data_IF_352901647492
#
_entry.id   IF_352901647492
#
_cell.length_a   1.000
_cell.length_b   1.000
_cell.length_c   1.000
_cell.angle_alpha   90.00
_cell.angle_beta   90.00
_cell.angle_gamma   90.00
#
_symmetry.space_group_name_H-M   'P 1'
#
loop_
_entity.id
_entity.type
_entity.pdbx_description
1 polymer ?
#
# COMPACT_ATOMS: atom_id res chain seq x y z
N UNK A 1 -17.57 -1.03 -22.06
CA UNK A 1 -16.61 0.41 -21.73
C UNK A 1 -16.03 0.21 -20.40
N UNK A 2 -14.58 0.30 -20.58
CA UNK A 2 -14.21 0.33 -19.18
C UNK A 2 -14.89 1.15 -17.88
N UNK A 3 -14.71 0.32 -17.03
CA UNK A 3 -15.15 1.22 -15.61
C UNK A 3 -14.37 1.89 -14.82
N UNK A 4 -14.33 3.01 -14.83
CA UNK A 4 -13.61 4.22 -14.67
C UNK A 4 -13.33 3.78 -13.06
N UNK A 5 -14.24 3.28 -12.40
CA UNK A 5 -13.97 2.42 -10.29
C UNK A 5 -12.92 1.38 -10.50
N UNK A 6 -12.79 0.70 -11.77
CA UNK A 6 -11.84 0.05 -11.77
C UNK A 6 -10.64 -0.17 -11.64
N UNK A 7 -9.75 1.50 -11.80
CA UNK A 7 -8.63 1.85 -12.28
C UNK A 7 -8.08 2.76 -10.89
N UNK A 8 -6.67 2.14 -10.66
CA UNK A 8 -6.11 2.62 -9.69
C UNK A 8 -4.79 3.89 -10.58
N UNK A 9 -4.73 3.46 -11.69
CA UNK A 9 -3.93 4.44 -12.68
C UNK A 9 -4.53 5.00 -14.19
N UNK A 10 -4.71 6.61 -13.76
CA UNK A 10 -5.42 7.44 -14.87
C UNK A 10 -4.48 7.34 -16.28
N UNK A 11 -3.76 7.37 -16.07
CA UNK A 11 -3.17 6.56 -17.57
C UNK A 11 -3.76 5.24 -17.90
N UNK A 12 -3.54 4.25 -17.60
CA UNK A 12 -4.03 2.96 -17.91
C UNK A 12 -5.46 2.82 -17.96
N UNK A 13 -6.47 3.93 -17.48
CA UNK A 13 -7.82 3.98 -17.83
C UNK A 13 -8.02 4.89 -19.41
N UNK A 14 -7.41 5.96 -19.35
CA UNK A 14 -7.24 6.89 -20.74
C UNK A 14 -6.80 6.24 -21.36
N UNK A 15 -5.86 5.18 -21.54
CA UNK A 15 -5.35 4.37 -22.56
C UNK A 15 -6.21 3.07 -23.32
N UNK A 16 -7.18 2.64 -22.40
CA UNK A 16 -7.93 1.39 -22.30
C UNK A 16 -9.32 2.57 -23.09
N UNK A 17 -9.88 3.78 -22.58
CA UNK A 17 -10.67 4.12 -23.03
C UNK A 17 -10.54 4.45 -24.42
N UNK A 18 -8.98 5.04 -24.83
CA UNK A 18 -8.76 5.64 -25.96
C UNK A 18 -9.11 4.57 -27.06
N UNK A 19 -7.98 3.06 -26.69
CA UNK A 19 -8.50 2.33 -27.19
C UNK A 19 -10.00 1.62 -27.79
N UNK A 20 -10.69 1.69 -26.71
CA UNK A 20 -12.00 1.24 -26.96
C UNK A 20 -13.14 1.99 -27.86
N UNK A 21 -12.44 3.53 -28.29
CA UNK A 21 -13.29 4.46 -28.74
C UNK A 21 -12.68 4.40 -30.51
N UNK A 22 -11.43 4.19 -30.34
CA UNK A 22 -10.71 4.07 -31.73
C UNK A 22 -11.32 2.43 -32.47
N UNK A 23 -11.42 1.27 -31.38
CA UNK A 23 -11.49 0.23 -32.13
C UNK A 23 -12.91 -0.07 -32.56
N UNK A 24 -14.06 0.53 -32.52
CA UNK A 24 -15.13 1.21 -32.91
C UNK A 24 -15.22 0.91 -34.04
N UNK A 25 -15.78 0.52 -35.37
CA UNK A 25 -16.43 0.28 -36.46
C UNK A 25 -16.24 1.57 -37.24
N UNK A 26 -15.67 2.33 -37.94
CA UNK A 26 -16.05 3.28 -38.21
C UNK A 26 -15.72 5.10 -37.70
N UNK A 27 -14.86 4.48 -36.74
CA UNK A 27 -14.60 5.73 -35.61
C UNK A 27 -12.93 6.51 -36.38
N UNK A 28 -13.63 7.70 -36.61
CA UNK A 28 -12.40 8.85 -36.81
C UNK A 28 -11.89 9.12 -35.54
N UNK A 29 -12.16 8.87 -34.35
CA UNK A 29 -11.36 9.00 -32.90
C UNK A 29 -9.56 9.19 -33.43
N UNK A 30 -9.24 10.08 -33.12
CA UNK A 30 -7.38 10.13 -32.80
C UNK A 30 -7.63 10.83 -31.82
N UNK A 31 -6.00 11.27 -31.41
CA UNK A 31 -5.52 11.76 -30.49
C UNK A 31 -5.99 13.64 -31.01
N UNK A 32 -5.57 14.00 -32.11
CA UNK A 32 -5.99 15.40 -32.42
C UNK A 32 -7.51 15.66 -32.17
N UNK A 33 -8.43 14.77 -32.38
CA UNK A 33 -9.77 15.12 -31.92
C UNK A 33 -10.04 14.95 -30.42
N UNK A 34 -9.49 14.06 -30.09
CA UNK A 34 -9.52 13.87 -28.42
C UNK A 34 -9.18 15.20 -27.78
N UNK A 35 -7.90 15.33 -28.04
CA UNK A 35 -7.28 16.87 -27.52
C UNK A 35 -8.18 17.67 -27.63
N UNK A 36 -8.83 18.09 -28.79
CA UNK A 36 -10.14 19.16 -29.28
C UNK A 36 -11.29 18.68 -28.39
N UNK A 37 -11.94 17.78 -28.12
CA UNK A 37 -12.88 17.25 -27.12
C UNK A 37 -12.37 17.83 -25.82
N UNK A 38 -11.55 17.83 -25.44
CA UNK A 38 -10.79 18.14 -24.03
C UNK A 38 -10.71 19.85 -23.79
N UNK A 39 -10.47 20.30 -25.14
CA UNK A 39 -10.46 21.84 -24.90
C UNK A 39 -8.96 22.51 -24.98
N UNK A 40 -7.66 21.35 -25.23
CA UNK A 40 -6.77 21.52 -25.56
C UNK A 40 -6.40 21.99 -27.20
N UNK A 41 -5.64 23.57 -27.34
CA UNK A 41 -5.13 23.33 -28.04
C UNK A 41 -3.69 22.10 -28.54
N UNK A 42 -3.06 21.86 -28.00
CA UNK A 42 -1.93 21.00 -28.52
C UNK A 42 -2.34 19.44 -28.97
N UNK A 43 -2.42 19.48 -29.99
CA UNK A 43 -3.04 18.02 -30.67
C UNK A 43 -2.41 17.02 -30.39
N UNK A 44 -0.85 16.57 -29.66
CA UNK A 44 -0.74 15.18 -28.92
C UNK A 44 -0.39 15.74 -27.32
N UNK A 45 -1.43 15.93 -26.76
CA UNK A 45 -1.22 16.08 -25.07
C UNK A 45 -1.57 15.21 -24.33
N UNK A 46 -3.02 14.96 -24.95
CA UNK A 46 -3.46 13.76 -24.32
C UNK A 46 -2.75 12.21 -24.56
N UNK A 47 -1.44 12.39 -25.59
CA UNK A 47 -1.07 11.23 -25.77
C UNK A 47 0.01 11.37 -24.77
N UNK A 48 0.74 12.40 -24.62
CA UNK A 48 2.03 12.62 -23.90
C UNK A 48 1.58 12.30 -22.41
N UNK A 49 0.60 13.04 -22.00
CA UNK A 49 0.02 12.54 -20.97
C UNK A 49 -0.52 11.04 -20.42
N UNK A 50 -0.58 9.97 -21.09
CA UNK A 50 -1.02 8.29 -21.53
C UNK A 50 0.36 7.90 -21.25
N UNK A 51 1.32 8.68 -22.07
CA UNK A 51 3.14 8.36 -22.15
C UNK A 51 3.49 8.18 -20.86
N UNK A 52 2.76 9.28 -19.92
CA UNK A 52 4.06 9.72 -18.61
C UNK A 52 4.77 10.98 -18.95
N UNK A 53 4.69 11.42 -20.26
CA UNK A 53 5.56 12.32 -20.32
C UNK A 53 4.78 14.00 -19.73
N UNK A 54 3.61 13.92 -19.24
CA UNK A 54 3.07 14.99 -18.61
C UNK A 54 2.10 14.61 -17.72
N UNK A 55 2.02 15.48 -16.89
CA UNK A 55 1.00 15.10 -15.97
C UNK A 55 -0.53 16.08 -16.05
N UNK A 56 -1.39 15.95 -15.03
CA UNK A 56 -2.81 16.82 -15.37
C UNK A 56 -2.75 18.14 -14.98
N UNK A 57 -2.53 18.95 -15.00
CA UNK A 57 -2.80 19.80 -13.88
C UNK A 57 -4.37 20.41 -13.60
N UNK A 58 -4.99 21.41 -13.22
CA UNK A 58 -6.32 21.89 -12.91
C UNK A 58 -7.29 21.72 -14.20
N UNK A 59 -7.20 22.76 -14.98
CA UNK A 59 -7.79 22.48 -16.17
C UNK A 59 -7.58 21.52 -17.15
N UNK A 60 -6.53 20.95 -16.89
CA UNK A 60 -6.44 19.73 -17.62
C UNK A 60 -7.40 18.85 -17.56
N UNK A 61 -7.60 18.11 -15.59
CA UNK A 61 -8.26 17.23 -15.37
C UNK A 61 -9.66 17.65 -15.30
N UNK A 62 -10.11 19.51 -15.45
CA UNK A 62 -11.84 19.42 -15.85
C UNK A 62 -12.28 19.00 -17.58
N UNK A 63 -11.07 19.16 -18.46
CA UNK A 63 -10.85 19.35 -20.12
C UNK A 63 -11.35 17.81 -20.03
N UNK A 64 -10.40 16.67 -19.43
CA UNK A 64 -10.26 15.24 -19.05
C UNK A 64 -12.05 14.95 -19.35
N UNK A 65 -12.50 15.44 -17.86
CA UNK A 65 -13.99 14.84 -17.49
C UNK A 65 -14.92 15.50 -18.65
N UNK A 66 -14.88 15.96 -19.31
CA UNK A 66 -16.05 16.68 -20.17
C UNK A 66 -15.73 16.04 -21.51
N UNK A 67 -14.21 15.54 -21.91
CA UNK A 67 -13.99 14.58 -23.18
C UNK A 67 -14.58 13.04 -22.45
N UNK A 68 -14.26 12.70 -21.80
CA UNK A 68 -14.76 11.72 -21.16
C UNK A 68 -16.33 11.54 -21.12
N UNK A 69 -17.05 12.38 -21.13
CA UNK A 69 -18.24 12.33 -20.76
C UNK A 69 -18.34 11.96 -19.24
N UNK A 70 -17.55 12.05 -18.09
CA UNK A 70 -17.93 12.06 -17.07
C UNK A 70 -19.31 12.48 -16.23
N UNK A 71 -19.71 11.80 -15.14
CA UNK A 71 -20.54 11.85 -14.46
C UNK A 71 -20.88 12.97 -13.01
N UNK A 72 -21.13 13.20 -12.20
CA UNK A 72 -20.58 13.54 -10.68
C UNK A 72 -19.68 13.15 -10.43
N UNK A 73 -20.57 11.60 -9.43
CA UNK A 73 -19.50 10.91 -9.58
C UNK A 73 -18.01 10.03 -9.77
N UNK A 74 -18.48 9.75 -11.08
CA UNK A 74 -17.36 9.15 -12.06
C UNK A 74 -16.35 10.78 -12.08
N UNK A 75 -16.46 11.93 -12.21
CA UNK A 75 -15.53 13.42 -12.14
C UNK A 75 -15.03 13.25 -10.82
N UNK A 76 -15.75 13.14 -10.17
CA UNK A 76 -15.03 13.10 -8.30
C UNK A 76 -13.95 12.20 -8.26
N UNK A 77 -14.37 11.14 -8.87
CA UNK A 77 -13.44 9.92 -8.51
C UNK A 77 -11.98 10.04 -9.80
N UNK A 78 -12.29 10.30 -10.98
CA UNK A 78 -11.24 10.44 -11.74
C UNK A 78 -9.97 11.43 -11.45
N UNK A 79 -10.87 12.56 -10.49
CA UNK A 79 -9.60 13.78 -10.10
C UNK A 79 -8.70 13.57 -9.02
N UNK A 80 -9.95 12.18 -8.16
CA UNK A 80 -9.02 12.01 -6.55
C UNK A 80 -7.80 10.92 -7.27
N UNK A 81 -8.41 10.10 -8.67
CA UNK A 81 -7.22 9.17 -8.70
C UNK A 81 -6.30 9.53 -9.61
N UNK A 82 -6.34 10.95 -10.93
CA UNK A 82 -5.45 11.94 -10.83
C UNK A 82 -4.50 12.42 -9.76
N UNK A 83 -4.91 12.75 -8.59
CA UNK A 83 -4.03 12.94 -7.76
C UNK A 83 -3.74 12.27 -6.98
N UNK A 84 -4.08 10.74 -7.02
CA UNK A 84 -3.45 9.61 -6.24
C UNK A 84 -2.41 9.57 -7.25
N UNK A 85 -2.33 9.62 -8.55
CA UNK A 85 -0.97 9.24 -9.06
C UNK A 85 -0.16 10.08 -9.65
N UNK A 86 -0.64 11.15 -9.08
CA UNK A 86 0.36 12.41 -9.34
C UNK A 86 0.96 13.14 -7.74
N UNK A 87 0.72 12.52 -6.69
CA UNK A 87 0.92 12.64 -5.13
C UNK A 87 2.60 12.36 -5.06
N UNK A 88 3.23 13.42 -4.62
CA UNK A 88 4.69 13.27 -4.64
C UNK A 88 5.00 12.46 -2.80
N UNK A 89 4.41 13.13 -1.90
CA UNK A 89 4.53 12.21 -0.86
C UNK A 89 3.53 11.07 -0.43
N UNK A 90 3.91 10.10 0.40
CA UNK A 90 3.30 8.93 0.69
C UNK A 90 1.58 9.55 1.54
N UNK A 91 1.61 11.10 2.35
CA UNK A 91 0.99 11.30 2.77
C UNK A 91 -0.10 11.96 2.22
N UNK A 92 -0.22 12.45 1.15
CA UNK A 92 -1.10 13.16 -0.29
C UNK A 92 -1.39 11.65 -0.72
N UNK A 93 -0.50 10.56 -1.17
CA UNK A 93 -1.00 9.59 -2.05
C UNK A 93 -2.13 9.15 -0.90
N UNK A 94 -2.18 8.42 0.64
CA UNK A 94 -3.02 8.12 1.46
C UNK A 94 -4.24 8.94 1.40
N UNK A 95 -4.12 10.02 1.61
CA UNK A 95 -4.95 10.99 1.13
C UNK A 95 -6.08 10.99 0.37
N UNK A 96 -5.99 10.91 -1.22
CA UNK A 96 -6.57 10.89 -1.81
C UNK A 96 -7.14 9.17 -2.22
N UNK A 97 -6.45 8.47 -1.71
CA UNK A 97 -6.62 6.97 -1.61
C UNK A 97 -7.93 6.61 -1.21
N UNK A 98 -8.09 7.09 0.37
CA UNK A 98 -8.86 7.46 1.31
C UNK A 98 -10.46 7.87 0.53
N UNK A 99 -10.19 8.90 -0.59
CA UNK A 99 -10.81 9.69 -1.25
C UNK A 99 -11.29 8.73 -2.50
N UNK A 100 -10.54 7.95 -2.69
CA UNK A 100 -11.03 7.01 -3.58
C UNK A 100 -12.03 5.40 -3.07
N UNK A 101 -11.78 5.26 -2.06
CA UNK A 101 -12.35 4.27 -0.91
C UNK A 101 -13.46 4.90 -0.92
N UNK A 102 -14.11 6.23 -0.90
CA UNK A 102 -15.78 6.85 -0.76
C UNK A 102 -16.63 6.10 -1.39
N UNK A 103 -16.25 5.88 -2.87
CA UNK A 103 -16.62 5.32 -3.72
C UNK A 103 -17.30 4.30 -3.00
N UNK A 104 -18.90 4.00 -3.32
CA UNK A 104 -19.13 2.65 -2.95
C UNK A 104 -18.93 1.41 -4.56
N UNK A 105 -18.90 1.68 -5.41
CA UNK A 105 -18.34 0.98 -6.89
C UNK A 105 -17.01 0.49 -6.80
N UNK A 106 -16.28 1.63 -6.62
CA UNK A 106 -14.87 1.13 -6.64
C UNK A 106 -14.46 0.30 -5.04
N UNK A 107 -15.78 0.16 -3.83
CA UNK A 107 -15.69 -0.70 -3.01
C UNK A 107 -15.98 -2.05 -3.33
N UNK A 108 -16.80 -2.13 -4.11
CA UNK A 108 -17.13 -3.28 -4.57
C UNK A 108 -16.25 -4.08 -5.14
N UNK A 109 -15.89 -3.79 -6.31
CA UNK A 109 -14.81 -3.61 -7.50
C UNK A 109 -12.99 -4.34 -6.42
N UNK A 110 -12.79 -3.48 -5.42
CA UNK A 110 -11.97 -3.20 -5.12
C UNK A 110 -12.13 -3.38 -3.69
N UNK A 111 -12.49 -4.95 -3.36
CA UNK A 111 -12.62 -5.34 -1.55
C UNK A 111 -11.15 -5.90 -1.29
N UNK A 112 -10.84 -6.48 -1.75
CA UNK A 112 -9.19 -7.23 -1.56
C UNK A 112 -8.05 -5.92 -1.10
N UNK A 113 -8.30 -4.98 -2.10
CA UNK A 113 -6.93 -4.04 -2.32
C UNK A 113 -7.25 -3.08 -1.39
N UNK A 114 -9.18 -2.88 -0.58
CA UNK A 114 -8.99 -1.66 0.53
C UNK A 114 -8.52 -2.97 2.06
N UNK A 115 -9.11 -3.96 2.32
CA UNK A 115 -8.72 -5.04 3.33
C UNK A 115 -7.67 -5.01 3.45
N UNK A 116 -6.50 -5.09 2.50
CA UNK A 116 -5.08 -5.30 2.51
C UNK A 116 -4.56 -3.82 3.21
N UNK A 117 -5.05 -2.42 2.42
CA UNK A 117 -4.61 -1.43 2.34
C UNK A 117 -4.93 -0.97 4.43
N UNK A 118 -5.83 -1.28 4.77
CA UNK A 118 -6.42 -1.71 6.60
C UNK A 118 -5.19 -2.34 6.97
N UNK A 119 -5.20 -3.71 6.71
CA UNK A 119 -4.22 -4.23 7.16
C UNK A 119 -2.20 -3.48 7.28
N UNK A 120 -2.11 -3.14 6.41
CA UNK A 120 -0.37 -2.30 6.34
C UNK A 120 -1.13 -1.15 7.18
N UNK A 121 -2.09 -0.50 7.06
CA UNK A 121 -2.24 0.89 7.92
C UNK A 121 -2.22 1.01 9.22
N UNK A 122 -2.40 -0.92 9.86
CA UNK A 122 -1.98 -0.01 11.42
C UNK A 122 -0.90 -2.22 11.58
N UNK A 123 -0.38 -1.51 12.66
CA UNK A 123 0.98 -2.32 12.88
C UNK A 123 0.73 -3.38 13.41
N UNK A 124 -0.85 -3.42 14.53
CA UNK A 124 -0.87 -4.58 15.37
C UNK A 124 -1.95 -5.18 14.30
N UNK A 125 -2.37 -5.43 13.29
CA UNK A 125 -2.95 -6.61 12.60
C UNK A 125 -1.92 -7.51 12.36
N UNK A 126 -0.26 -7.38 12.15
CA UNK A 126 0.70 -7.72 11.72
C UNK A 126 0.94 -8.59 12.98
N UNK A 127 0.81 -7.98 14.01
CA UNK A 127 1.67 -8.49 15.98
C UNK A 127 0.63 -9.43 16.06
N UNK A 128 -1.00 -9.16 15.87
CA UNK A 128 -1.52 -9.84 15.96
C UNK A 128 -1.50 -11.38 15.38
N UNK A 129 -1.73 -11.26 14.08
CA UNK A 129 -1.50 -12.45 13.58
C UNK A 129 -0.58 -13.48 13.92
N UNK A 130 0.41 -12.91 14.77
CA UNK A 130 1.83 -13.81 15.25
C UNK A 130 1.46 -14.18 16.44
N UNK A 131 0.57 -13.46 17.22
CA UNK A 131 0.23 -13.55 18.76
C UNK A 131 -0.99 -15.07 19.26
N UNK A 132 -1.19 -15.05 18.02
CA UNK A 132 -2.19 -16.68 17.89
C UNK A 132 -1.08 -17.61 18.10
N UNK A 133 0.31 -17.15 17.67
CA UNK A 133 1.02 -18.87 18.33
C UNK A 133 1.76 -18.71 19.51
N UNK A 134 1.50 -18.14 20.50
CA UNK A 134 1.73 -18.25 21.65
C UNK A 134 1.04 -18.99 22.09
N UNK A 135 2.10 -20.08 23.05
CA UNK A 135 1.31 -20.94 24.06
C UNK A 135 -0.40 -21.03 25.02
N UNK A 136 0.01 -18.92 25.27
CA UNK A 136 -1.03 -19.01 26.72
C UNK A 136 -1.89 -18.16 25.68
N UNK A 137 -2.08 -18.19 24.59
CA UNK A 137 -3.10 -17.32 23.55
C UNK A 137 -4.40 -17.59 23.68
N UNK A 138 -5.35 -16.72 24.48
CA UNK A 138 -6.82 -16.12 24.16
C UNK A 138 -7.33 -15.64 23.24
N UNK A 139 -8.06 -15.94 22.15
CA UNK A 139 -9.47 -15.24 21.57
C UNK A 139 -10.05 -14.79 22.19
N UNK A 140 -9.75 -13.41 23.44
CA UNK A 140 -10.44 -12.60 24.31
C UNK A 140 -9.43 -11.12 24.04
N UNK A 141 -10.57 -10.26 23.16
CA UNK A 141 -10.28 -8.98 22.95
C UNK A 141 -9.78 -8.29 23.92
N UNK A 142 -9.86 -8.82 25.25
CA UNK A 142 -9.23 -7.90 26.28
C UNK A 142 -7.91 -7.99 26.73
N UNK A 143 -7.53 -9.54 26.75
CA UNK A 143 -6.46 -10.58 26.95
C UNK A 143 -5.75 -9.56 25.64
N UNK A 144 -5.98 -9.86 24.11
CA UNK A 144 -4.85 -9.21 22.92
C UNK A 144 -4.99 -7.85 23.17
N UNK A 145 -5.42 -7.06 23.62
CA UNK A 145 -5.55 -5.85 23.81
C UNK A 145 -4.26 -5.68 24.74
N UNK A 146 -4.34 -5.93 25.90
CA UNK A 146 -3.50 -5.73 27.24
C UNK A 146 -1.90 -6.87 27.26
N UNK A 147 -1.93 -7.77 25.99
CA UNK A 147 -0.65 -8.64 26.06
C UNK A 147 0.52 -8.13 25.10
N UNK A 148 -0.41 -6.93 23.71
CA UNK A 148 0.45 -6.22 22.80
C UNK A 148 1.18 -5.10 23.80
N UNK A 149 2.10 -5.03 23.06
CA UNK A 149 3.05 -3.83 23.76
C UNK A 149 3.80 -3.03 22.66
N UNK A 150 3.44 -1.42 22.18
CA UNK A 150 2.50 -0.75 23.13
C UNK A 150 0.78 -1.16 22.68
N UNK A 151 0.10 -1.47 24.11
CA UNK A 151 -1.20 -1.72 24.05
C UNK A 151 -2.17 -1.33 23.13
N UNK A 152 -3.33 -1.98 22.83
CA UNK A 152 -4.38 -1.11 22.03
C UNK A 152 -5.62 -1.62 22.74
N UNK A 153 -7.15 -1.24 22.08
CA UNK A 153 -7.62 -0.90 22.61
C UNK A 153 -8.57 -2.42 22.08
N UNK A 154 -9.56 -2.78 23.32
CA UNK A 154 -10.13 -4.01 22.74
C UNK A 154 -11.23 -4.53 21.99
N UNK A 155 -11.75 -2.95 21.34
CA UNK A 155 -12.29 -2.75 19.60
C UNK A 155 -11.30 -3.12 18.77
N UNK A 156 -9.98 -2.58 18.62
CA UNK A 156 -8.83 -2.76 17.94
C UNK A 156 -8.78 -4.02 17.71
N UNK A 157 -8.47 -4.93 18.89
CA UNK A 157 -8.46 -6.39 18.60
C UNK A 157 -9.61 -6.89 18.07
N UNK A 158 -10.54 -6.83 18.36
CA UNK A 158 -11.73 -7.55 17.40
C UNK A 158 -12.04 -7.32 16.14
N UNK A 159 -11.84 -6.08 15.85
CA UNK A 159 -11.47 -5.76 14.31
C UNK A 159 -10.46 -5.92 13.61
N UNK A 160 -9.23 -6.31 14.55
CA UNK A 160 -8.55 -6.83 13.52
C UNK A 160 -8.28 -8.18 13.65
N UNK A 161 -8.70 -9.39 14.21
CA UNK A 161 -8.77 -10.62 14.66
C UNK A 161 -10.06 -10.74 13.10
N UNK A 162 -11.42 -9.98 13.31
CA UNK A 162 -12.11 -9.92 12.33
C UNK A 162 -11.61 -9.65 10.61
N UNK A 163 -10.58 -8.87 10.45
CA UNK A 163 -9.85 -8.67 9.55
C UNK A 163 -9.06 -9.45 8.90
N UNK A 164 -8.72 -10.13 9.56
CA UNK A 164 -7.47 -11.15 9.44
C UNK A 164 -8.50 -12.58 9.24
N UNK A 165 -9.36 -12.65 9.84
CA UNK A 165 -10.41 -14.05 9.57
C UNK A 165 -10.85 -13.45 7.82
N UNK A 166 -11.09 -12.77 7.55
CA UNK A 166 -11.44 -11.81 6.26
C UNK A 166 -10.81 -12.16 5.28
N UNK A 167 -9.29 -11.57 5.19
CA UNK A 167 -8.45 -12.30 4.38
C UNK A 167 -7.76 -13.32 4.33
N UNK A 168 -8.44 -14.24 5.39
CA UNK A 168 -7.83 -15.46 5.30
C UNK A 168 -6.30 -15.71 5.71
N UNK A 169 -6.32 -14.48 6.15
CA UNK A 169 -4.75 -14.78 7.14
C UNK A 169 -4.71 -15.58 8.52
N UNK A 170 -5.60 -15.56 9.14
CA UNK A 170 -6.29 -16.52 10.09
C UNK A 170 -7.39 -17.58 9.73
N UNK A 171 -7.49 -18.52 9.90
CA UNK A 171 -8.80 -19.40 9.86
C UNK A 171 -9.16 -20.40 11.43
N UNK A 172 -9.99 -20.44 11.46
CA UNK A 172 -10.72 -21.35 12.92
C UNK A 172 -10.77 -22.82 12.56
N UNK A 173 -9.86 -23.95 13.06
CA UNK A 173 -10.37 -24.75 12.58
C UNK A 173 -11.30 -25.47 13.32
N UNK A 174 -11.90 -27.05 13.35
CA UNK A 174 -12.85 -27.86 13.86
C UNK A 174 -13.07 -27.53 15.70
N UNK A 175 -11.69 -27.46 16.23
CA UNK A 175 -11.59 -27.36 17.66
C UNK A 175 -12.45 -25.86 18.10
N UNK A 176 -12.45 -24.93 17.14
CA UNK A 176 -12.49 -23.39 17.29
C UNK A 176 -10.81 -22.66 17.63
N UNK A 177 -9.90 -23.30 17.94
CA UNK A 177 -8.79 -22.82 17.83
C UNK A 177 -8.52 -22.08 16.58
N UNK A 178 -7.87 -20.82 16.60
CA UNK A 178 -7.32 -19.86 15.34
C UNK A 178 -6.33 -20.14 14.84
N UNK A 179 -5.45 -20.62 14.18
CA UNK A 179 -4.58 -20.77 13.31
C UNK A 179 -4.01 -20.15 12.33
N UNK A 180 -2.65 -19.37 11.80
CA UNK A 180 -2.10 -19.10 10.38
C UNK A 180 -2.32 -19.97 9.20
N UNK A 181 -2.65 -18.91 8.24
CA UNK A 181 -2.83 -19.53 7.25
C UNK A 181 -1.62 -18.58 6.26
N UNK A 182 -0.85 -19.74 5.66
CA UNK A 182 -0.23 -18.66 4.45
C UNK A 182 -0.88 -18.49 3.26
N UNK A 183 -1.63 -17.24 2.60
CA UNK A 183 -2.56 -16.97 1.76
C UNK A 183 -1.36 -15.94 0.62
N UNK A 184 -1.41 -16.42 -0.26
CA UNK A 184 -0.87 -15.60 -1.29
C UNK A 184 -2.06 -14.78 -1.64
N UNK A 185 -2.62 -13.30 -1.51
CA UNK A 185 -3.17 -12.27 -1.73
C UNK A 185 -2.78 -11.56 -2.87
N UNK A 186 -3.47 -11.74 -4.10
CA UNK A 186 -3.29 -10.91 -5.19
C UNK A 186 -4.04 -9.34 -5.11
N UNK A 187 -3.23 -8.72 -4.83
CA UNK A 187 -3.47 -6.80 -5.06
C UNK A 187 -3.23 -6.08 -5.83
N UNK A 188 -3.41 -4.74 -6.56
CA UNK A 188 -2.48 -4.09 -7.26
C UNK A 188 -1.85 -3.75 -6.66
N UNK A 189 -0.29 -3.17 -7.58
CA UNK A 189 0.46 -2.90 -7.54
C UNK A 189 0.35 -1.81 -6.79
N UNK A 190 -0.21 -0.70 -6.82
CA UNK A 190 -0.22 0.84 -6.62
C UNK A 190 -0.53 0.69 -5.02
N UNK A 191 -1.51 -0.49 -4.28
CA UNK A 191 -2.02 -0.62 -3.05
C UNK A 191 -0.69 -0.93 -2.06
N UNK A 192 -0.17 -1.96 -2.91
CA UNK A 192 1.05 -2.86 -2.26
C UNK A 192 1.97 -1.99 -2.01
N UNK A 193 2.50 -1.01 -3.31
CA UNK A 193 3.81 0.10 -2.80
C UNK A 193 3.00 1.29 -1.73
N UNK A 194 1.91 1.49 -1.41
CA UNK A 194 1.69 2.76 -0.71
C UNK A 194 1.35 1.56 0.90
N UNK A 195 0.70 0.38 0.75
CA UNK A 195 0.62 -0.69 1.82
C UNK A 195 2.26 -0.65 2.68
N UNK A 196 2.95 -1.18 2.41
CA UNK A 196 4.42 -1.47 2.32
C UNK A 196 4.71 -0.36 2.85
N UNK A 197 5.22 0.77 2.25
CA UNK A 197 5.27 2.19 3.36
C UNK A 197 4.67 2.60 4.27
N UNK A 198 3.60 2.40 4.35
CA UNK A 198 2.56 2.91 5.87
C UNK A 198 3.29 1.95 6.47
N UNK A 199 3.05 0.35 5.71
CA UNK A 199 3.92 -0.33 7.31
C UNK A 199 4.85 0.39 7.67
N UNK A 200 5.96 0.22 6.81
CA UNK A 200 7.57 0.38 7.36
C UNK A 200 7.17 1.56 8.19
N UNK A 201 6.95 2.92 7.97
CA UNK A 201 6.70 4.16 8.57
C UNK A 201 6.09 3.83 10.02
N UNK A 202 5.45 2.76 10.24
CA UNK A 202 4.71 2.44 11.74
C UNK A 202 5.91 2.09 12.63
N UNK A 203 6.20 0.63 11.67
CA UNK A 203 7.33 0.12 12.63
C UNK A 203 8.58 1.00 12.49
N UNK A 204 9.05 1.29 12.06
CA UNK A 204 10.39 2.54 12.21
C UNK A 204 9.80 3.58 13.00
N UNK A 205 8.39 3.94 13.18
CA UNK A 205 7.78 4.92 14.65
C UNK A 205 7.81 4.22 16.09
N UNK A 206 7.39 3.19 15.84
CA UNK A 206 7.51 2.09 17.28
C UNK A 206 8.82 1.51 17.32
N UNK A 207 9.35 1.34 16.28
CA UNK A 207 11.55 1.06 17.00
C UNK A 207 11.62 2.51 17.56
N UNK A 208 11.78 3.76 16.79
CA UNK A 208 12.24 4.93 17.86
C UNK A 208 11.10 5.17 18.79
N UNK A 209 9.98 4.62 19.51
CA UNK A 209 9.33 5.00 20.56
C UNK A 209 10.08 3.81 21.28
N UNK A 210 10.46 2.90 21.16
CA UNK A 210 10.75 1.52 22.09
C UNK A 210 12.01 1.85 22.48
N UNK A 211 12.99 3.25 22.58
CA UNK A 211 14.07 3.51 23.22
C UNK A 211 13.41 4.02 24.50
N UNK A 212 12.57 4.64 25.12
CA UNK A 212 11.99 4.94 25.99
C UNK A 212 11.10 4.04 26.92
N UNK A 213 10.22 3.17 26.00
CA UNK A 213 9.44 2.41 26.75
C UNK A 213 9.76 0.89 26.87
N UNK A 214 11.02 0.22 26.22
CA UNK A 214 11.71 -0.99 26.25
C UNK A 214 12.99 -0.95 26.87
N UNK A 215 13.16 -1.65 28.28
CA UNK A 215 14.29 -1.86 28.55
C UNK A 215 15.49 -2.21 27.88
N UNK A 216 16.54 -1.91 28.29
CA UNK A 216 17.77 -1.99 27.28
C UNK A 216 17.91 -3.46 26.98
N UNK A 217 18.10 -4.07 27.92
CA UNK A 217 17.95 -5.69 27.99
C UNK A 217 17.03 -6.26 26.81
N UNK A 218 15.99 -5.61 26.82
CA UNK A 218 14.79 -6.13 25.55
C UNK A 218 14.31 -5.64 24.44
N UNK A 219 15.68 -4.72 24.18
CA UNK A 219 15.77 -4.22 22.83
C UNK A 219 17.08 -4.18 22.25
N UNK A 220 17.27 -4.15 20.49
CA UNK A 220 18.65 -3.91 20.22
C UNK A 220 18.24 -2.83 19.13
N UNK A 221 18.91 -2.08 19.38
CA UNK A 221 19.09 -0.54 18.37
C UNK A 221 20.25 -0.02 18.47
N UNK A 222 21.20 -0.81 17.47
CA UNK A 222 21.94 -0.07 16.96
C UNK A 222 22.41 -0.17 15.30
N UNK A 223 23.71 1.33 14.99
CA UNK A 223 23.75 1.89 14.07
C UNK A 223 25.02 2.08 13.56
N UNK A 224 24.94 2.26 12.72
CA UNK A 224 25.99 2.66 11.79
C UNK A 224 26.18 3.88 10.61
N UNK A 225 27.36 4.87 10.67
CA UNK A 225 26.93 5.67 9.54
C UNK A 225 28.54 5.84 9.15
N UNK A 226 28.34 5.72 7.87
CA UNK A 226 29.34 4.95 6.84
C UNK A 226 29.30 6.01 5.36
N UNK A 227 30.29 6.39 4.98
CA UNK A 227 30.77 7.43 3.47
C UNK A 227 30.64 5.81 2.59
N UNK A 228 30.14 5.91 1.58
CA UNK A 228 29.18 4.59 0.93
C UNK A 228 30.08 5.09 -1.00
N UNK A 229 30.38 4.37 -1.60
CA UNK A 229 30.19 4.21 -3.09
C UNK A 229 29.36 3.94 -3.81
N UNK A 230 28.89 3.90 -4.62
CA UNK A 230 27.57 3.03 -5.45
C UNK A 230 27.55 1.36 -5.18
N UNK A 231 28.29 1.18 -5.53
CA UNK A 231 28.44 -0.55 -5.75
C UNK A 231 28.68 -0.94 -4.42
N UNK A 232 29.40 -0.39 -2.90
CA UNK A 232 29.37 -0.63 -1.52
C UNK A 232 27.75 -0.35 -1.32
N UNK A 233 27.29 0.59 -1.77
CA UNK A 233 25.69 0.90 -1.13
C UNK A 233 24.48 -0.78 -1.68
N UNK A 234 25.30 -0.98 -3.24
CA UNK A 234 24.17 -2.02 -3.58
C UNK A 234 24.60 -3.16 -2.91
N UNK A 235 26.47 -3.40 -2.60
CA UNK A 235 26.35 -4.58 -2.00
C UNK A 235 25.98 -4.77 -0.21
N UNK A 236 25.72 -3.53 0.54
CA UNK A 236 25.49 -3.69 1.62
C UNK A 236 23.92 -3.83 1.50
N UNK A 237 23.17 -3.07 0.15
CA UNK A 237 21.46 -3.73 0.07
C UNK A 237 21.33 -4.71 0.11
N UNK A 238 22.48 -6.02 -0.66
CA UNK A 238 22.43 -7.50 -0.92
C UNK A 238 22.87 -8.33 0.31
N UNK A 239 23.93 -7.86 0.90
CA UNK A 239 24.03 -8.65 1.77
C UNK A 239 22.79 -8.79 3.25
N UNK A 240 22.08 -7.11 3.28
CA UNK A 240 20.99 -6.72 4.29
C UNK A 240 20.12 -7.78 3.80
N UNK A 241 19.38 -7.91 2.38
CA UNK A 241 18.30 -8.90 2.21
C UNK A 241 19.32 -10.61 2.33
N UNK A 242 20.02 -10.75 1.90
CA UNK A 242 20.68 -12.05 1.99
C UNK A 242 20.11 -12.58 3.71
N UNK A 243 20.55 -11.84 4.87
CA UNK A 243 20.85 -11.59 5.73
C UNK A 243 19.45 -11.95 6.58
N UNK A 244 18.35 -10.92 6.08
CA UNK A 244 17.06 -10.94 6.54
C UNK A 244 16.28 -12.40 6.03
N UNK A 245 16.73 -12.93 5.01
CA UNK A 245 15.96 -14.45 4.56
C UNK A 245 16.59 -15.66 5.38
N UNK A 246 17.90 -15.49 5.54
CA UNK A 246 18.55 -16.44 6.44
C UNK A 246 17.63 -16.32 8.05
N UNK A 247 17.93 -14.75 8.94
CA UNK A 247 17.09 -14.56 9.55
C UNK A 247 15.69 -15.17 9.91
N UNK A 248 14.58 -15.28 8.94
CA UNK A 248 13.28 -15.75 8.52
C UNK A 248 13.52 -16.90 8.63
N UNK A 249 13.79 -18.06 8.08
CA UNK A 249 14.46 -19.49 8.03
C UNK A 249 14.74 -19.51 9.00
N UNK A 250 16.02 -19.24 9.95
CA UNK A 250 16.40 -19.90 10.97
C UNK A 250 15.02 -19.20 12.23
N UNK A 251 14.40 -18.32 12.32
CA UNK A 251 13.83 -17.81 13.50
C UNK A 251 12.22 -18.26 13.09
N UNK A 252 12.17 -18.78 12.34
CA UNK A 252 10.26 -19.70 11.92
C UNK A 252 10.66 -20.61 11.93
N UNK A 253 11.17 -22.12 13.03
CA UNK A 253 11.12 -23.06 13.11
C UNK A 253 10.44 -23.42 14.36
N UNK A 254 9.88 -24.50 14.13
CA UNK A 254 8.58 -24.65 15.01
C UNK A 254 9.02 -24.75 16.50
N UNK A 255 9.78 -24.29 17.11
CA UNK A 255 9.40 -23.86 18.65
C UNK A 255 8.71 -22.79 19.00
N UNK A 256 8.29 -23.43 20.72
CA UNK A 256 7.32 -22.52 21.68
C UNK A 256 7.51 -21.06 21.39
N UNK A 257 6.76 -20.84 20.86
CA UNK A 257 6.80 -18.82 20.64
C UNK A 257 6.59 -18.22 22.37
N UNK A 258 7.78 -17.10 22.65
CA UNK A 258 7.37 -16.63 24.27
C UNK A 258 6.88 -15.59 23.83
N UNK A 259 7.33 -14.54 22.66
CA UNK A 259 7.36 -13.56 22.16
C UNK A 259 7.33 -12.80 21.36
N UNK A 260 6.91 -12.05 20.65
CA UNK A 260 6.95 -11.06 19.29
C UNK A 260 7.61 -10.02 19.46
N UNK A 261 8.26 -10.43 18.82
CA UNK A 261 9.56 -9.06 18.13
C UNK A 261 9.61 -9.04 16.65
N UNK A 262 9.55 -7.77 16.42
CA UNK A 262 9.98 -6.91 15.21
C UNK A 262 11.53 -6.20 14.80
N UNK A 263 11.90 -6.86 14.03
CA UNK A 263 13.07 -6.81 13.19
C UNK A 263 13.29 -5.76 11.99
N UNK A 264 14.09 -4.47 12.20
CA UNK A 264 13.47 -3.90 10.79
C UNK A 264 15.24 -3.38 10.42
N UNK A 265 15.36 -3.30 9.16
CA UNK A 265 16.65 -2.88 8.94
C UNK A 265 16.07 -1.49 7.87
N UNK A 266 17.04 -0.82 7.71
CA UNK A 266 16.80 0.57 7.07
C UNK A 266 18.35 0.85 6.59
N UNK A 267 18.23 1.19 5.67
CA UNK A 267 19.41 2.46 4.78
C UNK A 267 18.88 3.21 4.44
N UNK A 268 19.54 4.66 4.33
CA UNK A 268 18.79 5.94 3.73
C UNK A 268 20.13 6.48 3.78
N UNK A 269 19.78 7.53 2.29
CA UNK A 269 21.14 8.78 2.38
C UNK A 269 20.89 9.55 3.69
N UNK A 270 21.89 10.70 4.15
CA UNK A 270 21.78 11.28 4.90
C UNK A 270 22.50 12.56 4.38
N UNK A 271 22.74 12.54 2.70
CA UNK A 271 23.52 13.52 1.68
C UNK A 271 22.72 13.39 0.90
N UNK A 272 22.39 14.37 -0.63
CA UNK A 272 22.69 13.65 -1.65
C UNK A 272 23.51 12.71 -2.49
N UNK A 273 22.55 12.21 -3.43
CA UNK A 273 22.75 10.82 -3.70
C UNK A 273 23.12 10.88 -5.22
N UNK A 274 24.17 10.88 -6.16
CA UNK A 274 24.46 11.75 -7.36
C UNK A 274 23.54 10.66 -8.30
N UNK A 275 23.89 9.57 -8.03
CA UNK A 275 23.36 8.23 -8.96
C UNK A 275 21.61 7.67 -8.13
N UNK A 276 20.90 8.60 -7.78
CA UNK A 276 19.58 8.52 -7.98
C UNK A 276 18.64 9.46 -9.13
N UNK A 277 18.44 8.40 -10.03
CA UNK A 277 17.65 9.00 -11.12
C UNK A 277 16.22 8.19 -11.55
#
# INVERSE_FOLDING_TARGET
MSDLFGYLDYRRYLKDFYRDKKGKKGSCFSFRSFSRTAGFKAPNFLKLVMEGKRNLGPDGIDGFKKALHLNKEESSYFEHLVHFNQATTDQERNRYYKELATSQKFRQIREIDQDLFVYYSHWYYAAIRELILLPDFKEDPKWIAKKLFPKITAQQATVAVELLLKLKFLKREKSGRLVQVEQNITSSREVQSLAVSNFHRQMIQLASESIDRTLQEKRDISSITLALSKEKYLEAKRRIQEFRRELNVLLSEKDAVDSIYQINFQIFNLSEVPWAT
#
